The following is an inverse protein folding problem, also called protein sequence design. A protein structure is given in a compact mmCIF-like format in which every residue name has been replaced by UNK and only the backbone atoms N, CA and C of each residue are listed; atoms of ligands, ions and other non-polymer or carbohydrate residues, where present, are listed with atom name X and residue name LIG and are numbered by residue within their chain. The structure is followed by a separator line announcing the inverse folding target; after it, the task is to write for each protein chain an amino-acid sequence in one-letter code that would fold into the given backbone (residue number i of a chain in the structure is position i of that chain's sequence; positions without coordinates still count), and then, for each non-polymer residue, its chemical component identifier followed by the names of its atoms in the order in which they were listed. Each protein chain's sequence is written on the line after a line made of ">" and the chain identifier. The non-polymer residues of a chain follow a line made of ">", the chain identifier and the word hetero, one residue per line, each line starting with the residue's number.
data_IF_357118478365
#
_entry.id   IF_357118478365
#
_cell.length_a   1.000
_cell.length_b   1.000
_cell.length_c   1.000
_cell.angle_alpha   90.00
_cell.angle_beta   90.00
_cell.angle_gamma   90.00
#
_symmetry.space_group_name_H-M   'P 1'
#
loop_
_entity.id
_entity.type
_entity.pdbx_description
1 polymer ?
#
# COMPACT_ATOMS: atom_id res chain seq x y z
N UNK A 1 15.00 -6.17 -14.58
CA UNK A 1 14.68 -5.47 -13.79
C UNK A 1 12.97 -5.06 -14.10
N UNK A 2 11.83 -6.21 -13.38
CA UNK A 2 10.85 -5.64 -13.26
C UNK A 2 10.43 -5.24 -12.10
N UNK A 3 9.53 -4.23 -11.59
CA UNK A 3 8.93 -3.24 -10.69
C UNK A 3 8.58 -4.36 -9.96
N UNK A 4 8.29 -4.15 -8.48
CA UNK A 4 8.31 -5.19 -7.51
C UNK A 4 6.44 -5.04 -7.22
N UNK A 5 5.42 -4.33 -8.25
CA UNK A 5 4.29 -4.11 -7.76
C UNK A 5 3.54 -4.81 -8.70
N UNK A 6 3.02 -5.78 -8.86
CA UNK A 6 1.72 -6.62 -9.37
C UNK A 6 1.44 -7.54 -8.84
N UNK A 7 0.61 -6.77 -7.59
CA UNK A 7 -0.17 -7.53 -6.43
C UNK A 7 -1.26 -8.05 -7.77
N UNK A 8 -1.72 -9.37 -8.64
CA UNK A 8 -2.08 -10.04 -9.22
C UNK A 8 -3.56 -10.17 -8.60
N UNK A 9 -4.60 -9.39 -8.66
CA UNK A 9 -5.67 -9.10 -8.36
C UNK A 9 -6.41 -10.37 -8.70
N UNK A 10 -5.94 -11.69 -8.26
CA UNK A 10 -7.06 -13.21 -8.63
C UNK A 10 -8.21 -13.11 -7.40
N UNK A 11 -8.95 -13.32 -8.49
CA UNK A 11 -10.70 -13.62 -7.75
C UNK A 11 -10.61 -14.28 -6.93
N UNK A 12 -9.44 -15.86 -6.85
CA UNK A 12 -9.23 -17.12 -5.87
C UNK A 12 -8.82 -16.78 -4.89
N UNK A 13 -8.46 -15.53 -4.53
CA UNK A 13 -7.50 -15.45 -3.16
C UNK A 13 -8.14 -15.16 -1.83
N UNK A 14 -9.31 -14.86 -1.50
CA UNK A 14 -9.85 -14.87 -0.68
C UNK A 14 -10.27 -13.50 -0.13
N UNK A 15 -9.66 -12.55 -1.10
CA UNK A 15 -9.59 -11.30 -0.18
C UNK A 15 -10.80 -10.72 0.18
N UNK A 16 -11.71 -10.28 1.60
CA UNK A 16 -13.06 -9.68 1.59
C UNK A 16 -12.95 -8.28 0.91
N UNK A 17 -14.14 -8.95 -0.11
CA UNK A 17 -14.88 -7.45 -1.15
C UNK A 17 -15.27 -6.39 -0.05
N UNK A 18 -14.86 -5.42 -0.48
CA UNK A 18 -16.40 -4.35 -0.05
C UNK A 18 -17.33 -4.08 -1.28
N UNK A 19 -18.10 -4.86 -1.30
CA UNK A 19 -19.16 -4.82 -2.24
C UNK A 19 -19.14 -5.38 -3.45
N UNK A 20 -19.67 -5.46 -4.57
CA UNK A 20 -19.34 -6.43 -5.43
C UNK A 20 -18.60 -6.60 -6.14
N UNK A 21 -17.71 -6.17 -6.67
CA UNK A 21 -15.97 -5.77 -7.15
C UNK A 21 -14.89 -4.71 -6.37
N UNK A 22 -15.53 -4.32 -5.44
CA UNK A 22 -14.61 -3.10 -4.32
C UNK A 22 -13.32 -3.74 -3.28
N UNK A 23 -12.24 -3.63 -3.50
CA UNK A 23 -11.39 -3.96 -1.92
C UNK A 23 -10.93 -2.46 -1.43
N UNK A 24 -10.71 -2.36 -0.30
CA UNK A 24 -9.66 -1.54 0.16
C UNK A 24 -8.37 -2.11 0.40
N UNK A 25 -7.32 -1.33 -0.12
CA UNK A 25 -6.18 -1.80 0.09
C UNK A 25 -5.42 -0.80 1.25
N UNK A 26 -4.97 -1.34 2.60
CA UNK A 26 -4.26 -0.83 2.99
C UNK A 26 -3.15 -0.84 3.35
N UNK A 27 -1.84 -0.32 3.35
CA UNK A 27 -0.12 0.24 3.29
C UNK A 27 0.02 1.16 4.11
N UNK A 28 1.24 0.68 4.63
CA UNK A 28 1.95 2.09 5.56
C UNK A 28 3.58 1.77 4.66
N UNK A 29 3.50 3.15 4.24
CA UNK A 29 5.08 3.76 4.43
C UNK A 29 5.29 4.76 5.75
N UNK A 30 7.22 4.08 6.30
CA UNK A 30 7.81 4.79 6.67
C UNK A 30 9.09 5.37 6.53
N UNK A 31 9.11 6.61 6.41
CA UNK A 31 10.39 7.40 6.44
C UNK A 31 11.22 7.49 7.51
N UNK A 32 12.30 6.91 7.56
CA UNK A 32 13.48 6.56 9.08
C UNK A 32 13.87 8.48 9.14
N UNK A 33 13.97 8.87 9.77
CA UNK A 33 14.37 10.28 10.21
C UNK A 33 15.43 10.08 11.84
N UNK A 34 16.72 10.97 11.26
CA UNK A 34 17.77 11.11 12.24
C UNK A 34 18.68 12.19 12.13
N UNK A 35 19.06 12.55 12.59
CA UNK A 35 19.71 14.48 13.11
C UNK A 35 18.94 15.13 13.89
N UNK A 36 19.46 16.06 14.14
CA UNK A 36 19.64 17.77 15.63
C UNK A 36 18.01 17.92 14.91
N UNK A 37 17.80 18.13 14.06
CA UNK A 37 17.23 19.02 13.16
C UNK A 37 15.74 18.60 12.66
N UNK A 38 15.51 16.93 12.76
CA UNK A 38 14.66 16.43 12.66
C UNK A 38 13.46 16.50 13.46
N UNK A 39 12.36 16.71 13.04
CA UNK A 39 11.08 16.85 14.36
C UNK A 39 9.84 16.09 14.15
N UNK A 40 8.52 15.67 14.68
CA UNK A 40 7.75 14.87 14.42
C UNK A 40 7.72 13.79 14.14
N UNK A 41 8.67 13.02 15.06
CA UNK A 41 8.82 11.75 14.91
C UNK A 41 9.13 10.67 16.37
N UNK A 42 8.34 9.47 16.26
CA UNK A 42 8.52 8.33 17.59
C UNK A 42 9.10 7.37 16.96
N UNK A 43 9.45 6.55 18.06
CA UNK A 43 9.92 5.59 17.61
C UNK A 43 8.78 3.89 17.56
N UNK A 44 8.66 3.98 15.83
CA UNK A 44 7.75 3.03 15.49
C UNK A 44 8.45 1.86 14.36
N UNK A 45 7.96 1.18 14.10
CA UNK A 45 8.78 0.00 13.28
C UNK A 45 8.28 0.62 11.75
N UNK A 46 10.00 0.49 11.18
CA UNK A 46 10.03 1.10 10.24
C UNK A 46 10.18 -0.26 8.90
N UNK A 47 9.06 -0.07 8.19
CA UNK A 47 9.24 -1.41 7.07
C UNK A 47 10.41 -1.58 6.44
N UNK A 48 10.97 -0.80 6.12
CA UNK A 48 12.38 -0.18 5.38
C UNK A 48 13.66 -0.46 6.20
N UNK A 49 13.40 -0.63 7.34
CA UNK A 49 14.69 -0.73 7.88
C UNK A 49 14.49 -2.54 8.62
N UNK A 50 13.10 -2.69 8.79
CA UNK A 50 12.87 -3.84 9.68
C UNK A 50 13.07 -4.21 10.96
N UNK A 51 12.95 -3.04 11.64
CA UNK A 51 13.42 -2.72 13.08
C UNK A 51 12.65 -1.80 13.77
N UNK A 52 12.02 -1.61 14.99
CA UNK A 52 11.71 -0.40 15.27
C UNK A 52 12.66 0.81 15.75
N UNK A 53 12.68 1.77 14.76
CA UNK A 53 13.47 3.20 14.84
C UNK A 53 12.83 4.82 15.07
N UNK A 54 13.26 5.48 14.62
CA UNK A 54 12.71 7.07 14.90
C UNK A 54 12.25 7.01 13.75
N UNK A 55 10.72 6.96 13.73
CA UNK A 55 10.38 6.96 11.85
C UNK A 55 8.95 8.40 12.07
N UNK A 56 8.81 8.36 11.17
CA UNK A 56 7.13 9.25 10.32
C UNK A 56 6.50 7.85 9.67
N UNK A 57 5.44 7.56 10.38
CA UNK A 57 5.05 6.33 9.27
C UNK A 57 3.76 6.87 8.87
N UNK A 58 3.26 6.80 7.74
CA UNK A 58 2.59 6.91 7.02
C UNK A 58 1.34 5.95 6.48
N UNK A 59 0.18 6.43 6.79
CA UNK A 59 -0.71 4.87 6.60
C UNK A 59 -1.83 5.68 5.70
N UNK A 60 -1.90 4.92 4.54
CA UNK A 60 -2.57 5.02 3.02
C UNK A 60 -3.56 4.14 3.10
N UNK A 61 -4.91 4.14 2.54
CA UNK A 61 -5.63 3.58 2.13
C UNK A 61 -6.63 4.07 0.58
N UNK A 62 -6.38 2.61 -0.25
CA UNK A 62 -6.46 2.84 -1.58
C UNK A 62 -7.73 1.74 -1.72
N UNK A 63 -9.00 2.25 -2.04
CA UNK A 63 -10.03 1.97 -3.19
C UNK A 63 -9.60 1.52 -4.33
N UNK A 64 -9.67 0.02 -4.56
CA UNK A 64 -9.95 -0.41 -5.89
C UNK A 64 -11.17 -1.32 -6.36
N UNK A 65 -11.07 -1.06 -7.57
CA UNK A 65 -12.60 -2.02 -8.10
C UNK A 65 -11.55 -3.06 -9.08
N UNK A 66 -12.29 -4.27 -9.17
CA UNK A 66 -11.81 -5.57 -9.95
C UNK A 66 -11.89 -5.39 -10.90
N UNK A 67 -12.95 -4.18 -11.78
CA UNK A 67 -13.40 -4.01 -13.27
C UNK A 67 -12.95 -2.65 -13.82
N UNK A 68 -11.41 -2.92 -14.46
CA UNK A 68 -11.50 -2.33 -15.68
C UNK A 68 -10.14 -2.78 -16.64
N UNK A 69 -10.66 -3.61 -17.72
CA UNK A 69 -10.97 -3.67 -19.38
C UNK A 69 -11.50 -4.71 -19.61
N UNK A 70 -12.82 -4.28 -20.32
CA UNK A 70 -13.16 -5.07 -21.57
C UNK A 70 -12.15 -4.54 -22.83
N UNK A 71 -11.28 -5.83 -23.02
CA UNK A 71 -11.19 -5.71 -24.59
C UNK A 71 -12.48 -5.86 -25.32
N UNK A 72 -12.55 -5.04 -26.56
CA UNK A 72 -13.62 -5.09 -27.19
C UNK A 72 -14.73 -4.02 -27.33
N UNK A 73 -14.48 -2.76 -27.02
CA UNK A 73 -15.08 -1.71 -27.04
C UNK A 73 -14.66 -0.63 -27.70
N UNK A 74 -14.49 -0.88 -29.28
CA UNK A 74 -14.40 0.09 -30.50
C UNK A 74 -16.40 0.27 -30.62
N UNK A 75 -16.63 1.63 -30.54
CA UNK A 75 -17.64 2.39 -31.09
C UNK A 75 -16.75 4.02 -31.69
#
# INVERSE_FOLDING_TARGET
>A
MGSPFSCRLDSNTGWPLIGKNGAIVIDECSNPKSGEHSVGFKRQYCGNLGKVENCQVGVYNRYVITQFFKPDSYF
#
